data_IF_836481999006
#
_entry.id   IF_836481999006
#
_cell.length_a   1.000
_cell.length_b   1.000
_cell.length_c   1.000
_cell.angle_alpha   90.00
_cell.angle_beta   90.00
_cell.angle_gamma   90.00
#
_symmetry.space_group_name_H-M   'P 1'
#
loop_
_entity.id
_entity.type
_entity.pdbx_description
1 polymer ?
#
# COMPACT_ATOMS: atom_id res chain seq x y z
N UNK A 1 -15.49 -12.46 4.57
CA UNK A 1 -14.64 -10.93 5.33
C UNK A 1 -13.08 -11.18 4.35
N UNK A 2 -13.16 -10.51 3.25
CA UNK A 2 -12.20 -10.17 2.53
C UNK A 2 -12.04 -8.91 2.08
N UNK A 3 -11.46 -7.65 1.76
CA UNK A 3 -11.44 -6.45 1.39
C UNK A 3 -10.45 -5.85 1.22
N UNK A 4 -9.10 -6.31 0.56
CA UNK A 4 -7.26 -5.98 0.93
C UNK A 4 -6.86 -6.60 -0.01
N UNK A 5 -5.79 -6.09 -1.02
CA UNK A 5 -4.68 -6.94 -1.35
C UNK A 5 -4.33 -8.09 -0.80
N UNK A 6 -4.56 -8.23 0.63
CA UNK A 6 -3.91 -9.64 1.88
C UNK A 6 -4.78 -9.52 3.58
N UNK A 7 -5.07 -10.33 3.87
CA UNK A 7 -5.85 -10.55 4.97
C UNK A 7 -5.20 -9.35 5.79
N UNK A 8 -5.71 -8.70 6.42
CA UNK A 8 -5.29 -7.90 7.63
C UNK A 8 -4.41 -8.46 9.01
N UNK A 9 -4.57 -10.00 9.28
CA UNK A 9 -2.98 -10.19 10.06
C UNK A 9 -2.01 -10.46 9.15
N UNK A 10 -2.37 -10.34 7.46
CA UNK A 10 -0.91 -10.61 7.04
C UNK A 10 -0.23 -9.26 6.47
N UNK A 11 -1.37 -8.32 6.20
CA UNK A 11 -0.41 -6.88 5.79
C UNK A 11 0.02 -6.35 7.46
N UNK A 12 -0.37 -6.67 8.52
CA UNK A 12 0.30 -6.17 9.78
C UNK A 12 1.59 -6.91 9.90
N UNK A 13 1.61 -7.93 9.47
CA UNK A 13 2.75 -8.71 9.78
C UNK A 13 3.72 -8.28 8.79
N UNK A 14 3.46 -7.93 7.44
CA UNK A 14 4.04 -7.33 6.93
C UNK A 14 4.78 -6.24 6.97
N UNK A 15 3.96 -5.61 7.73
CA UNK A 15 4.86 -4.53 8.11
C UNK A 15 5.93 -4.13 8.88
N UNK A 16 5.62 -5.01 9.92
CA UNK A 16 6.25 -5.53 11.17
C UNK A 16 7.92 -5.71 10.74
N UNK A 17 7.57 -6.62 9.51
CA UNK A 17 9.03 -7.28 8.91
C UNK A 17 9.38 -6.32 7.80
N UNK A 18 8.95 -5.40 7.44
CA UNK A 18 9.71 -4.31 6.79
C UNK A 18 10.34 -3.37 7.19
N UNK A 19 9.50 -2.87 8.64
CA UNK A 19 10.38 -2.29 9.59
C UNK A 19 11.69 -2.52 10.11
N UNK A 20 11.36 -4.14 10.68
CA UNK A 20 12.54 -4.94 11.14
C UNK A 20 14.11 -5.00 9.98
N UNK A 21 13.21 -5.24 8.59
CA UNK A 21 14.50 -5.10 7.56
C UNK A 21 14.91 -3.87 7.61
N UNK A 22 14.38 -2.46 7.81
CA UNK A 22 14.80 -1.28 7.43
C UNK A 22 15.32 -0.91 8.97
N UNK A 23 15.78 -1.47 9.85
CA UNK A 23 16.34 -1.43 11.15
C UNK A 23 15.96 -0.42 12.04
N UNK A 24 14.32 0.04 11.56
CA UNK A 24 13.66 0.52 12.27
C UNK A 24 12.34 -0.07 13.33
N UNK A 25 12.68 -0.78 14.35
CA UNK A 25 11.55 -1.71 15.15
C UNK A 25 10.97 -0.37 16.20
N UNK A 26 11.62 1.06 15.74
CA UNK A 26 10.88 1.81 16.70
C UNK A 26 9.91 2.41 16.04
N UNK A 27 9.12 2.01 14.54
CA UNK A 27 8.04 2.51 14.23
C UNK A 27 6.97 1.39 14.38
N UNK A 28 5.68 1.83 15.17
CA UNK A 28 4.78 1.38 15.33
C UNK A 28 4.23 1.06 14.84
N UNK A 29 3.43 -0.18 14.34
CA UNK A 29 2.26 -0.73 13.42
C UNK A 29 1.15 -1.68 14.75
N UNK A 30 -0.32 -0.77 13.82
CA UNK A 30 -1.40 -0.77 14.69
C UNK A 30 -2.42 -1.44 13.95
N UNK A 31 -3.27 -2.59 14.38
CA UNK A 31 -4.47 -3.28 13.35
C UNK A 31 -5.13 -2.64 12.90
N UNK A 32 -5.47 -2.60 11.85
CA UNK A 32 -6.52 -1.83 10.57
C UNK A 32 -7.74 -2.08 10.83
N UNK A 33 -8.74 -1.22 10.36
CA UNK A 33 -10.16 -1.45 10.17
C UNK A 33 -10.56 -2.72 8.84
N UNK A 34 -10.99 -3.18 9.13
CA UNK A 34 -11.80 -4.14 7.74
C UNK A 34 -12.70 -3.35 7.16
N UNK A 35 -12.52 -3.34 6.21
CA UNK A 35 -13.56 -2.55 5.09
C UNK A 35 -14.70 -3.48 5.03
N UNK A 36 -16.20 -3.79 5.02
CA UNK A 36 -17.04 -4.56 5.15
C UNK A 36 -17.80 -4.70 3.98
N UNK A 37 -17.66 -3.91 2.59
CA UNK A 37 -18.52 -3.41 1.22
C UNK A 37 -18.41 -3.76 0.25
N UNK A 38 -16.81 -4.35 -0.39
CA UNK A 38 -16.71 -5.55 -1.27
C UNK A 38 -16.65 -7.16 -0.72
N UNK A 39 -16.82 -8.26 -1.84
CA UNK A 39 -16.34 -9.39 -1.49
C UNK A 39 -14.74 -8.68 -2.12
N UNK A 40 -13.88 -9.69 -1.91
CA UNK A 40 -12.14 -9.69 -2.37
C UNK A 40 -12.37 -9.26 -3.64
N UNK A 41 -11.58 -8.27 -4.01
CA UNK A 41 -10.68 -8.71 -5.31
C UNK A 41 -9.50 -9.37 -5.07
N UNK A 42 -9.64 -11.05 -5.57
CA UNK A 42 -8.83 -12.07 -5.58
C UNK A 42 -7.81 -11.52 -6.70
N UNK A 43 -6.33 -11.25 -6.08
CA UNK A 43 -5.29 -11.29 -7.60
C UNK A 43 -5.25 -12.91 -7.55
N UNK A 44 -5.49 -12.35 -8.71
CA UNK A 44 -5.91 -14.39 -8.87
C UNK A 44 -4.60 -15.54 -8.80
N UNK A 45 -5.02 -16.24 -8.16
CA UNK A 45 -3.90 -17.48 -8.05
C UNK A 45 -2.96 -17.70 -6.81
N UNK A 46 -2.12 -16.77 -6.18
CA UNK A 46 -1.17 -16.70 -5.49
C UNK A 46 -1.49 -16.68 -4.02
N UNK A 47 -0.73 -17.86 -3.28
CA UNK A 47 -1.10 -18.52 -1.74
C UNK A 47 -0.78 -16.99 -1.35
N UNK A 48 -1.33 -16.20 -0.48
CA UNK A 48 -1.25 -15.60 0.37
C UNK A 48 -0.22 -15.34 1.62
N UNK A 49 0.69 -16.65 1.73
CA UNK A 49 2.15 -16.38 1.72
C UNK A 49 3.15 -15.88 1.27
N UNK A 50 2.92 -15.99 -0.38
CA UNK A 50 3.67 -15.86 -1.34
C UNK A 50 3.42 -13.86 -1.60
N UNK A 51 2.99 -13.31 -1.28
CA UNK A 51 2.31 -12.21 -1.76
C UNK A 51 3.45 -10.87 -1.56
N UNK A 52 4.71 -11.07 -1.06
CA UNK A 52 5.84 -10.48 -0.86
C UNK A 52 6.97 -11.27 -1.63
N UNK A 53 6.96 -11.96 -1.88
CA UNK A 53 7.81 -13.24 -2.51
C UNK A 53 8.60 -13.29 -1.38
N UNK A 54 8.88 -13.21 -0.10
CA UNK A 54 9.26 -13.67 0.90
C UNK A 54 9.50 -14.57 1.76
N UNK A 55 9.55 -15.48 0.88
CA UNK A 55 9.27 -16.98 1.26
C UNK A 55 10.30 -17.54 2.13
N UNK A 56 11.72 -16.52 2.39
CA UNK A 56 12.84 -16.84 2.87
C UNK A 56 12.93 -15.82 4.69
N UNK A 57 11.96 -14.96 4.51
CA UNK A 57 11.94 -14.53 5.79
C UNK A 57 10.87 -14.94 7.15
N UNK A 58 11.72 -15.07 7.95
CA UNK A 58 11.15 -15.46 9.40
C UNK A 58 9.75 -15.08 9.83
N UNK A 59 9.71 -15.18 10.87
CA UNK A 59 8.52 -14.44 12.03
C UNK A 59 8.51 -12.85 12.36
N UNK A 60 8.31 -12.02 12.17
CA UNK A 60 8.74 -10.79 12.88
C UNK A 60 8.62 -10.63 14.82
N UNK A 61 9.84 -10.61 14.75
CA UNK A 61 9.77 -10.28 16.21
C UNK A 61 9.66 -9.56 16.97
N UNK A 62 8.99 -8.34 16.39
CA UNK A 62 8.47 -7.08 16.43
C UNK A 62 6.77 -7.62 17.08
N UNK A 63 6.31 -6.69 17.92
CA UNK A 63 4.35 -7.11 18.19
C UNK A 63 3.69 -5.66 17.34
N UNK A 64 2.39 -6.26 17.64
CA UNK A 64 1.60 -4.95 16.70
C UNK A 64 1.35 -4.39 18.30
N UNK A 65 0.56 -3.02 17.96
CA UNK A 65 0.54 -2.08 19.18
C UNK A 65 -1.09 -2.95 18.92
N UNK A 66 -1.31 -2.74 20.63
CA UNK A 66 -2.59 -3.61 21.17
C UNK A 66 -3.99 -2.02 20.57
N UNK A 67 -3.69 -0.95 20.36
CA UNK A 67 -4.85 -0.05 19.99
C UNK A 67 -4.63 -0.26 18.76
N UNK A 68 -6.39 -0.07 18.28
CA UNK A 68 -6.45 0.17 17.29
C UNK A 68 -6.00 1.17 15.89
N UNK A 69 -5.86 1.00 14.74
CA UNK A 69 -4.98 2.43 13.88
C UNK A 69 -6.13 3.58 13.79
N UNK A 70 -7.58 3.33 13.90
CA UNK A 70 -8.13 4.85 13.84
C UNK A 70 -7.83 5.38 15.20
N UNK A 71 -7.86 4.93 16.14
CA UNK A 71 -7.71 5.46 17.66
C UNK A 71 -6.46 6.41 17.92
N UNK A 72 -5.41 5.36 17.46
CA UNK A 72 -4.06 5.67 17.16
C UNK A 72 -3.95 7.19 16.52
N UNK A 73 -4.71 6.84 15.42
CA UNK A 73 -4.30 7.99 14.48
C UNK A 73 -5.09 9.47 14.54
N UNK A 74 -6.13 9.49 15.36
CA UNK A 74 -7.37 10.12 15.86
C UNK A 74 -5.89 10.78 17.52
N UNK A 75 -5.81 10.24 18.32
CA UNK A 75 -5.23 10.34 19.66
C UNK A 75 -3.74 11.03 18.88
N UNK A 76 -2.68 10.75 17.74
CA UNK A 76 -1.54 10.93 16.90
C UNK A 76 -1.90 12.38 16.98
N UNK A 77 -2.83 12.63 15.80
CA UNK A 77 -3.36 14.06 15.35
C UNK A 77 -3.98 14.82 16.30
N UNK A 78 -4.56 14.30 17.33
CA UNK A 78 -4.86 15.60 18.42
C UNK A 78 -3.91 16.58 19.14
N UNK A 79 -3.14 15.64 18.93
CA UNK A 79 -1.64 15.96 20.31
C UNK A 79 -0.53 16.52 19.19
N UNK A 80 -0.80 16.64 18.23
CA UNK A 80 -0.03 16.85 17.24
C UNK A 80 -0.09 18.54 17.11
N UNK A 81 0.46 19.40 16.58
CA UNK A 81 0.68 20.65 16.18
C UNK A 81 -0.22 20.90 15.14
N UNK A 82 -1.18 22.16 14.62
CA UNK A 82 -2.06 22.35 13.17
C UNK A 82 -0.79 22.09 12.15
N UNK A 83 -1.47 21.41 10.73
CA UNK A 83 -0.65 21.39 9.67
C UNK A 83 0.98 20.24 10.22
N UNK A 84 1.02 19.57 11.02
CA UNK A 84 2.65 19.05 11.85
C UNK A 84 2.56 18.28 10.47
N UNK A 85 1.41 17.36 10.69
CA UNK A 85 1.12 15.50 9.72
C UNK A 85 1.00 15.55 8.56
N UNK A 86 1.45 14.74 7.70
CA UNK A 86 1.44 14.65 6.08
C UNK A 86 0.91 13.03 6.24
N UNK A 87 -0.29 12.73 6.04
CA UNK A 87 -0.69 11.26 5.68
C UNK A 87 -0.49 10.65 4.59
N UNK A 88 0.49 9.40 3.99
CA UNK A 88 0.71 8.93 2.52
C UNK A 88 -0.27 7.48 2.99
N UNK A 89 -1.21 7.72 2.20
CA UNK A 89 -2.16 6.38 2.25
C UNK A 89 -1.89 5.68 0.85
N UNK A 90 -1.60 4.29 1.10
CA UNK A 90 -0.85 3.51 -0.18
C UNK A 90 -2.16 2.24 -0.23
N UNK A 91 -3.22 2.42 0.30
CA UNK A 91 -4.07 1.42 0.39
C UNK A 91 -5.47 2.10 0.70
N UNK A 92 -6.28 1.20 0.84
CA UNK A 92 -7.75 1.80 1.54
C UNK A 92 -8.29 2.83 1.91
N UNK A 93 -8.88 3.91 1.86
CA UNK A 93 -9.31 5.67 2.76
C UNK A 93 -10.04 4.97 3.86
N UNK A 94 -10.29 3.77 4.44
CA UNK A 94 -10.86 3.88 4.86
C UNK A 94 -11.00 4.42 6.85
N UNK A 95 -9.15 3.96 6.83
CA UNK A 95 -9.20 4.43 8.59
C UNK A 95 -8.73 5.76 8.53
N UNK A 96 -8.38 6.71 7.94
CA UNK A 96 -8.52 7.95 7.64
C UNK A 96 -9.74 8.57 7.33
N UNK A 97 -10.74 7.78 6.90
CA UNK A 97 -12.48 7.69 6.51
C UNK A 97 -13.05 7.99 7.99
N UNK A 98 -12.66 6.76 8.72
CA UNK A 98 -13.30 6.68 9.88
C UNK A 98 -12.84 7.19 11.38
N UNK A 99 -11.40 8.02 11.13
CA UNK A 99 -10.68 8.72 11.82
C UNK A 99 -11.32 10.65 11.83
N UNK A 100 -11.75 10.68 10.43
CA UNK A 100 -12.50 11.99 10.29
C UNK A 100 -14.00 11.85 10.34
N UNK A 101 -14.36 10.67 10.45
CA UNK A 101 -15.89 11.25 11.00
C UNK A 101 -16.36 10.90 12.28
N UNK A 102 -15.56 10.23 13.03
CA UNK A 102 -15.06 10.03 14.43
C UNK A 102 -14.74 11.14 14.96
N UNK A 103 -13.86 12.34 14.69
CA UNK A 103 -13.29 13.25 15.28
C UNK A 103 -12.52 13.92 13.87
N UNK A 104 -13.84 14.89 13.89
CA UNK A 104 -13.45 15.76 12.67
C UNK A 104 -12.92 16.92 12.40
N UNK A 105 -12.16 17.34 14.10
CA UNK A 105 -11.29 18.73 14.59
C UNK A 105 -9.96 18.17 13.90
N UNK A 106 -9.73 16.64 13.33
CA UNK A 106 -8.43 16.59 13.32
C UNK A 106 -7.99 16.59 11.54
N UNK A 107 -8.98 17.25 10.89
CA UNK A 107 -8.88 17.62 9.81
C UNK A 107 -7.66 19.63 9.75
N UNK A 108 -7.83 19.56 10.74
CA UNK A 108 -6.98 21.29 10.66
C UNK A 108 -5.46 21.14 11.27
N UNK A 109 -5.43 19.28 11.78
CA UNK A 109 -4.12 19.09 12.29
C UNK A 109 -3.35 18.07 10.88
N UNK A 110 -3.73 17.69 10.32
CA UNK A 110 -3.38 17.18 8.89
C UNK A 110 -2.63 18.45 7.86
N UNK A 111 -1.58 18.14 7.54
CA UNK A 111 -0.80 19.23 6.53
C UNK A 111 -1.78 18.80 5.25
N UNK A 112 -1.55 17.67 4.64
CA UNK A 112 -1.76 17.47 3.40
C UNK A 112 -2.40 15.86 3.33
N UNK A 113 -2.52 15.15 2.38
CA UNK A 113 -2.49 13.97 2.17
C UNK A 113 -2.11 13.45 0.91
N UNK A 114 -1.25 12.55 1.03
CA UNK A 114 -0.39 12.33 -0.29
C UNK A 114 -1.01 10.72 -0.58
N UNK A 115 -1.95 10.58 -1.27
CA UNK A 115 -2.72 9.27 -1.54
C UNK A 115 -1.87 8.73 -3.30
N UNK A 116 -2.15 7.39 -2.81
CA UNK A 116 -1.88 6.71 -4.37
C UNK A 116 -2.82 5.91 -4.60
N UNK A 117 -3.78 6.26 -5.58
CA UNK A 117 -5.20 5.79 -5.70
C UNK A 117 -6.17 6.26 -6.99
N UNK A 118 -6.59 6.08 -8.05
CA UNK A 118 -7.44 6.47 -8.65
C UNK A 118 -6.72 6.78 -9.86
N UNK A 119 -7.42 6.53 -11.19
CA UNK A 119 -7.06 7.10 -12.63
C UNK A 119 -7.74 7.79 -13.41
N UNK A 120 -7.39 8.90 -13.94
CA UNK A 120 -7.93 9.97 -14.30
C UNK A 120 -8.06 9.72 -16.16
N UNK A 121 -6.87 10.01 -16.70
CA UNK A 121 -6.93 9.70 -18.06
C UNK A 121 -6.43 8.31 -18.63
N UNK A 122 -6.10 7.81 -17.42
CA UNK A 122 -5.86 6.06 -17.98
C UNK A 122 -6.99 5.02 -17.04
N UNK A 123 -7.57 4.42 -18.27
CA UNK A 123 -8.44 3.40 -17.16
C UNK A 123 -8.57 2.73 -15.95
N UNK A 124 -9.53 1.88 -15.12
CA UNK A 124 -8.65 1.55 -13.98
C UNK A 124 -8.42 0.37 -13.86
N UNK A 125 -7.53 -0.57 -13.10
CA UNK A 125 -7.18 -1.53 -12.37
C UNK A 125 -7.45 -2.86 -12.38
N UNK A 126 -9.06 -2.63 -11.75
CA UNK A 126 -9.53 -3.81 -11.49
C UNK A 126 -11.17 -3.84 -12.09
N UNK A 127 -11.58 -2.69 -12.37
CA UNK A 127 -12.53 -2.25 -13.56
C UNK A 127 -11.96 -1.43 -14.55
N UNK A 128 -12.66 -1.29 -16.02
CA UNK A 128 -12.16 -0.91 -16.76
C UNK A 128 -12.35 0.84 -16.27
N UNK A 129 -13.04 1.20 -15.77
CA UNK A 129 -13.28 2.70 -14.92
C UNK A 129 -12.78 3.11 -13.36
N UNK A 130 -12.24 1.84 -12.54
CA UNK A 130 -11.86 2.02 -11.09
C UNK A 130 -10.65 1.86 -10.90
N UNK A 131 -9.52 2.34 -9.91
CA UNK A 131 -8.32 1.79 -9.30
C UNK A 131 -9.05 0.89 -8.08
N UNK A 132 -8.26 0.27 -8.16
CA UNK A 132 -8.26 -0.52 -6.80
C UNK A 132 -8.54 -0.07 -5.05
N UNK A 133 -7.10 0.70 -4.92
CA UNK A 133 -7.46 1.66 -3.50
C UNK A 133 -9.25 2.28 -3.21
N UNK A 134 -9.51 2.89 -4.58
CA UNK A 134 -10.72 3.85 -4.83
C UNK A 134 -11.92 3.13 -4.47
N UNK A 135 -12.33 1.77 -5.63
CA UNK A 135 -12.65 0.23 -5.72
C UNK A 135 -13.03 -0.20 -3.87
N UNK A 136 -12.42 -0.26 -3.86
CA UNK A 136 -12.38 -1.56 -2.09
C UNK A 136 -13.32 -0.64 -1.31
N UNK A 137 -13.30 0.70 -1.15
CA UNK A 137 -14.02 1.88 -0.76
C UNK A 137 -13.93 2.91 -0.59
N UNK A 138 -15.06 3.16 -1.77
CA UNK A 138 -14.94 4.38 -2.39
C UNK A 138 -15.79 5.47 -1.35
N UNK A 139 -16.34 5.32 -0.36
CA UNK A 139 -17.62 5.49 0.45
C UNK A 139 -16.53 6.44 1.62
N UNK A 140 -15.51 5.55 1.85
CA UNK A 140 -14.02 6.14 2.23
C UNK A 140 -13.46 7.43 1.36
N UNK A 141 -13.38 7.18 0.30
CA UNK A 141 -12.34 8.07 -0.89
C UNK A 141 -13.49 9.06 -0.01
N UNK A 142 -14.64 9.28 -0.78
CA UNK A 142 -15.94 10.45 -0.55
C UNK A 142 -15.71 11.20 0.26
N UNK A 143 -15.36 10.89 1.83
CA UNK A 143 -15.82 11.25 3.00
C UNK A 143 -13.68 12.24 2.87
N UNK A 144 -13.07 11.00 2.60
CA UNK A 144 -11.26 11.98 2.18
C UNK A 144 -11.49 12.95 1.54
N UNK A 145 -11.95 12.74 0.31
CA UNK A 145 -11.80 13.95 -0.74
C UNK A 145 -12.67 15.15 -0.45
N UNK A 146 -13.46 14.99 0.21
CA UNK A 146 -14.24 16.09 0.74
C UNK A 146 -14.06 16.76 1.80
N UNK A 147 -12.94 15.97 2.53
CA UNK A 147 -12.50 17.04 3.99
C UNK A 147 -11.88 18.15 4.02
N UNK A 148 -11.79 18.91 2.80
CA UNK A 148 -11.37 20.62 3.26
C UNK A 148 -9.28 20.11 3.07
N UNK A 149 -9.13 18.89 3.14
CA UNK A 149 -7.40 18.82 3.65
C UNK A 149 -6.77 18.81 2.19
N UNK A 150 -5.78 19.78 2.11
CA UNK A 150 -5.04 19.65 0.82
C UNK A 150 -4.82 18.30 0.65
N UNK A 151 -5.12 17.36 -0.73
CA UNK A 151 -4.57 15.76 -1.35
C UNK A 151 -3.78 16.56 -2.35
N UNK A 152 -2.55 15.60 -2.61
CA UNK A 152 -1.86 15.36 -3.64
C UNK A 152 -2.25 13.63 -4.35
N UNK A 153 -2.72 13.88 -5.22
CA UNK A 153 -3.10 12.83 -5.73
C UNK A 153 -1.90 11.61 -6.59
N UNK A 154 -2.11 10.70 -5.82
CA UNK A 154 -0.97 9.35 -6.98
C UNK A 154 -1.67 8.45 -7.67
N UNK A 155 -1.66 8.93 -9.22
CA UNK A 155 -3.12 7.89 -9.80
C UNK A 155 -2.05 7.53 -10.73
N UNK A 156 -2.91 6.18 -11.26
CA UNK A 156 -2.89 5.19 -12.10
C UNK A 156 -2.13 5.64 -13.33
N UNK A 157 -1.73 7.33 -13.64
CA UNK A 157 -1.36 7.50 -14.73
C UNK A 157 0.04 8.41 -14.25
N UNK A 158 0.30 8.50 -13.04
CA UNK A 158 1.83 8.73 -12.72
C UNK A 158 2.49 7.35 -12.44
N UNK A 159 1.59 6.03 -11.48
CA UNK A 159 2.38 5.20 -11.11
C UNK A 159 2.46 4.23 -12.36
N UNK A 160 1.78 4.50 -13.48
CA UNK A 160 1.74 3.13 -14.64
C UNK A 160 3.38 4.02 -15.82
N UNK A 161 4.00 5.04 -14.73
CA UNK A 161 5.48 5.55 -15.44
C UNK A 161 6.63 4.86 -14.73
N UNK A 162 6.13 4.15 -13.21
CA UNK A 162 7.40 3.99 -12.49
C UNK A 162 7.61 2.76 -12.63
N UNK A 163 8.14 2.59 -13.98
CA UNK A 163 8.52 0.92 -13.94
C UNK A 163 10.00 0.55 -13.62
N UNK A 164 9.95 -0.32 -13.51
CA UNK A 164 11.14 -0.81 -12.86
C UNK A 164 12.04 -1.19 -14.12
N UNK A 165 12.60 -0.57 -14.34
CA UNK A 165 13.91 -1.05 -15.46
C UNK A 165 15.19 -1.46 -15.27
N UNK A 166 15.37 -2.65 -16.33
CA UNK A 166 16.49 -3.16 -15.94
C UNK A 166 17.51 -2.60 -14.86
N UNK A 167 17.84 -1.37 -15.53
CA UNK A 167 19.30 -0.55 -14.83
C UNK A 167 18.89 -0.37 -13.56
N UNK A 168 17.51 -0.22 -13.41
CA UNK A 168 17.00 0.04 -11.95
C UNK A 168 17.40 -0.84 -10.59
N UNK A 169 16.65 -1.89 -11.39
CA UNK A 169 17.23 -3.44 -10.95
C UNK A 169 18.83 -3.86 -10.63
N UNK A 170 19.68 -3.40 -11.77
CA UNK A 170 21.07 -3.41 -11.50
C UNK A 170 21.98 -2.69 -10.28
N UNK A 171 21.04 -1.21 -10.48
CA UNK A 171 21.13 -0.42 -8.83
C UNK A 171 20.93 -0.71 -7.58
N UNK A 172 19.69 -1.80 -7.81
CA UNK A 172 19.57 -2.86 -6.31
C UNK A 172 20.50 -3.64 -6.37
N UNK A 173 20.93 -4.54 -6.90
CA UNK A 173 21.59 -5.45 -7.37
C UNK A 173 22.78 -5.22 -6.45
N UNK A 174 23.34 -4.13 -7.14
CA UNK A 174 24.75 -3.35 -6.75
C UNK A 174 25.07 -2.97 -5.24
N UNK A 175 23.65 -2.37 -4.32
CA UNK A 175 24.00 -1.96 -3.13
C UNK A 175 24.34 -2.93 -2.25
N UNK A 176 23.94 -4.43 -2.34
CA UNK A 176 24.56 -5.56 -1.75
C UNK A 176 24.17 -5.70 -0.38
N UNK A 177 22.98 -5.07 0.23
CA UNK A 177 22.32 -4.81 1.23
C UNK A 177 21.17 -5.91 1.29
N UNK A 178 20.85 -6.28 2.53
CA UNK A 178 19.63 -7.01 2.89
C UNK A 178 18.38 -7.14 2.41
N UNK A 179 17.95 -5.58 2.74
CA UNK A 179 16.79 -4.64 2.28
C UNK A 179 16.74 -4.96 0.91
N UNK A 180 17.99 -4.37 0.28
CA UNK A 180 17.99 -4.08 -1.58
C UNK A 180 17.76 -5.74 -2.18
N UNK A 181 18.19 -6.81 -1.59
CA UNK A 181 17.75 -8.03 -1.61
C UNK A 181 16.71 -9.33 -1.57
N UNK A 182 15.90 -8.70 -0.16
CA UNK A 182 14.89 -8.71 -0.35
C UNK A 182 13.68 -7.93 -1.42
N UNK A 183 13.79 -6.53 -1.53
CA UNK A 183 13.20 -5.58 -2.10
C UNK A 183 13.17 -6.64 -3.99
N UNK A 184 14.32 -6.49 -4.06
CA UNK A 184 14.75 -7.13 -5.89
C UNK A 184 14.22 -8.74 -5.35
N UNK A 185 13.83 -9.43 -4.79
CA UNK A 185 12.90 -10.60 -4.58
C UNK A 185 11.32 -10.43 -4.64
N UNK A 186 10.85 -9.50 -4.49
CA UNK A 186 9.57 -8.81 -4.22
C UNK A 186 9.16 -8.12 -5.67
N UNK A 187 10.47 -7.20 -6.22
CA UNK A 187 10.26 -6.72 -7.49
C UNK A 187 10.48 -7.63 -8.77
N UNK A 188 10.92 -9.16 -8.48
CA UNK A 188 11.35 -9.93 -9.56
C UNK A 188 9.89 -10.80 -9.18
N UNK A 189 9.09 -10.93 -8.09
CA UNK A 189 7.90 -12.08 -8.59
C UNK A 189 6.58 -10.77 -8.75
N UNK A 190 6.34 -9.88 -8.27
CA UNK A 190 5.60 -8.50 -9.07
C UNK A 190 6.05 -8.33 -10.57
N UNK A 191 6.99 -8.80 -10.79
CA UNK A 191 7.35 -8.22 -12.15
C UNK A 191 6.72 -9.84 -13.16
N UNK A 192 7.00 -10.75 -12.79
CA UNK A 192 6.35 -11.97 -13.29
C UNK A 192 4.65 -12.52 -13.01
N UNK A 193 4.38 -11.71 -12.06
CA UNK A 193 3.13 -11.82 -11.45
C UNK A 193 2.17 -10.83 -12.66
N UNK A 194 3.08 -9.77 -12.94
CA UNK A 194 2.21 -9.22 -13.92
C UNK A 194 2.39 -9.35 -15.48
N UNK A 195 3.51 -9.89 -15.98
CA UNK A 195 4.15 -10.39 -16.88
C UNK A 195 3.03 -11.65 -17.38
N UNK A 196 2.51 -12.14 -16.28
CA UNK A 196 2.12 -13.55 -16.41
C UNK A 196 0.25 -13.41 -16.80
N UNK A 197 0.11 -12.70 -15.98
CA UNK A 197 -1.56 -12.47 -15.55
C UNK A 197 -2.08 -11.07 -16.07
N UNK A 198 -1.20 -10.04 -15.95
CA UNK A 198 -2.14 -8.70 -16.01
C UNK A 198 -1.90 -8.75 -17.89
N UNK A 199 -1.03 -9.04 -18.67
CA UNK A 199 -1.59 -8.67 -19.97
C UNK A 199 -0.98 -7.29 -20.65
N UNK A 200 -0.28 -7.10 -19.90
CA UNK A 200 0.53 -5.71 -19.88
C UNK A 200 1.42 -5.23 -21.47
N UNK A 201 1.13 -4.87 -22.09
CA UNK A 201 2.55 -4.71 -23.47
C UNK A 201 3.50 -3.98 -23.25
N UNK A 202 3.45 -2.79 -22.34
CA UNK A 202 4.62 -1.95 -22.39
C UNK A 202 5.37 -2.36 -21.03
N UNK A 203 5.33 -3.41 -20.11
CA UNK A 203 5.85 -3.71 -19.17
C UNK A 203 6.34 -5.02 -19.74
N UNK A 204 6.30 -5.72 -21.01
CA UNK A 204 7.03 -6.54 -21.49
C UNK A 204 8.24 -6.26 -22.62
N UNK A 205 7.93 -5.09 -22.91
CA UNK A 205 9.29 -4.13 -23.81
C UNK A 205 10.59 -3.87 -22.75
N UNK A 206 9.87 -3.74 -21.43
CA UNK A 206 10.77 -2.79 -20.00
C UNK A 206 11.06 -3.40 -19.38
N UNK A 207 10.86 -4.69 -19.14
CA UNK A 207 11.35 -5.33 -17.59
C UNK A 207 11.60 -6.86 -17.72
N UNK A 208 12.08 -7.35 -16.93
CA UNK A 208 13.12 -8.34 -16.56
C UNK A 208 12.35 -10.03 -17.77
N UNK A 209 13.34 -10.03 -18.63
CA UNK A 209 12.81 -11.46 -19.52
C UNK A 209 12.72 -12.59 -18.10
N UNK A 210 11.50 -13.50 -18.04
CA UNK A 210 11.35 -14.69 -17.73
C UNK A 210 12.61 -15.72 -17.53
N UNK A 211 13.44 -16.05 -15.90
CA UNK A 211 14.05 -16.71 -16.29
C UNK A 211 13.64 -18.33 -16.42
N UNK A 212 14.42 -19.08 -17.59
CA UNK A 212 14.03 -20.23 -17.14
C UNK A 212 14.08 -21.18 -16.70
N UNK A 213 12.82 -21.91 -16.62
CA UNK A 213 12.04 -22.99 -15.35
C UNK A 213 13.09 -23.83 -14.98
#
# INVERSE_FOLDING_TARGET
MRGRECPLHLTARNALLVCELAGRPDVKSSPDVTVLWFETCHCRGHTWRNWIGWTAMGSPTGQLQDQHAVDWLVETLLNAEDKEITLCPVGPLTNIAMALVREPKIASKVDQIVSMGGGYFVGGNITPAAEFNIFVDPHAADVVYRSGIPIVAMPLDVTHKALMTQDWIQTLEELGTEVGKNHLSYCRFTTDLILRDMAWPEVRSTTLQPLPI
#
